data_IF_367934619722
#
_entry.id   IF_367934619722
#
_cell.length_a   1.000
_cell.length_b   1.000
_cell.length_c   1.000
_cell.angle_alpha   90.00
_cell.angle_beta   90.00
_cell.angle_gamma   90.00
#
_symmetry.space_group_name_H-M   'P 1'
#
loop_
_entity.id
_entity.type
_entity.pdbx_description
1 polymer ?
#
# COMPACT_ATOMS: atom_id res chain seq x y z
N UNK A 1 -7.38 -46.01 4.08
CA UNK A 1 -6.69 -45.51 2.75
C UNK A 1 -5.85 -44.46 3.05
N UNK A 2 -4.51 -45.09 3.58
CA UNK A 2 -3.55 -43.64 3.87
C UNK A 2 -2.68 -43.66 2.56
N UNK A 3 -3.15 -42.49 1.30
CA UNK A 3 -2.04 -41.48 0.68
C UNK A 3 -0.96 -41.79 1.57
N UNK A 4 0.22 -42.50 1.43
CA UNK A 4 1.48 -42.04 1.75
C UNK A 4 2.04 -40.95 0.92
N UNK A 5 2.04 -40.06 0.94
CA UNK A 5 3.08 -39.03 0.29
C UNK A 5 4.62 -39.10 0.79
N UNK A 6 5.46 -40.02 0.54
CA UNK A 6 6.70 -40.37 0.88
C UNK A 6 7.53 -39.62 -0.23
N UNK A 7 7.15 -39.02 -1.19
CA UNK A 7 7.87 -38.58 -2.47
C UNK A 7 7.31 -37.22 -2.51
N UNK A 8 8.17 -35.97 -2.39
CA UNK A 8 8.00 -34.39 -2.63
C UNK A 8 8.22 -34.53 -4.02
N UNK A 9 7.08 -33.97 -4.58
CA UNK A 9 6.91 -33.56 -5.94
C UNK A 9 8.06 -32.67 -6.70
N UNK A 10 8.15 -33.43 -7.96
CA UNK A 10 9.25 -32.70 -8.44
C UNK A 10 8.36 -31.33 -8.95
N UNK A 11 9.83 -30.32 -8.68
CA UNK A 11 9.47 -28.64 -8.86
C UNK A 11 10.30 -28.76 -10.27
N UNK A 12 8.99 -28.17 -11.47
CA UNK A 12 9.33 -27.98 -12.69
C UNK A 12 9.89 -26.93 -12.95
N UNK A 13 11.02 -26.72 -13.55
CA UNK A 13 11.37 -25.54 -14.07
C UNK A 13 10.02 -24.24 -14.74
N UNK A 14 10.57 -23.25 -14.07
CA UNK A 14 9.13 -22.70 -14.76
C UNK A 14 9.63 -21.50 -15.69
N UNK A 15 8.72 -21.49 -16.62
CA UNK A 15 8.94 -20.64 -17.73
C UNK A 15 8.05 -19.64 -17.76
N UNK A 16 8.54 -18.22 -17.00
CA UNK A 16 7.85 -16.92 -17.27
C UNK A 16 7.14 -16.34 -18.32
N UNK A 17 6.53 -16.82 -18.71
CA UNK A 17 5.38 -15.50 -19.69
C UNK A 17 4.61 -14.74 -18.97
N UNK A 18 4.81 -13.20 -19.27
CA UNK A 18 3.76 -12.64 -19.08
C UNK A 18 2.67 -12.91 -19.40
N UNK A 19 1.54 -13.53 -18.68
CA UNK A 19 0.40 -13.66 -19.58
C UNK A 19 -0.24 -12.72 -20.25
N UNK A 20 -0.27 -11.31 -19.84
CA UNK A 20 -0.57 -9.97 -20.91
C UNK A 20 0.12 -8.81 -20.42
N UNK A 21 0.59 -8.33 -21.46
CA UNK A 21 1.03 -6.96 -21.66
C UNK A 21 0.52 -6.19 -21.71
N UNK A 22 0.29 -4.74 -20.81
CA UNK A 22 -0.41 -3.36 -20.22
C UNK A 22 -0.18 -3.13 -21.79
N UNK A 23 -1.31 -2.49 -22.10
CA UNK A 23 -1.64 -1.61 -23.52
C UNK A 23 -1.72 -0.29 -22.99
N UNK A 24 -1.58 0.37 -23.21
CA UNK A 24 -0.90 1.98 -23.00
C UNK A 24 -2.13 2.87 -24.04
N UNK A 25 -2.69 3.76 -23.64
CA UNK A 25 -3.40 4.67 -24.20
C UNK A 25 -3.79 5.97 -23.36
N UNK A 26 -3.81 7.51 -24.15
CA UNK A 26 -4.08 8.38 -23.74
C UNK A 26 -5.52 8.70 -24.22
N UNK A 27 -6.28 8.96 -23.33
CA UNK A 27 -7.45 10.01 -23.35
C UNK A 27 -7.10 11.55 -23.66
N UNK A 28 -8.22 12.18 -24.33
CA UNK A 28 -8.30 13.59 -25.29
C UNK A 28 -7.71 14.57 -24.08
N UNK A 29 -7.90 14.58 -22.92
CA UNK A 29 -7.24 15.20 -21.97
C UNK A 29 -5.75 14.96 -21.10
N UNK A 30 -4.94 13.94 -22.01
CA UNK A 30 -3.66 13.09 -21.50
C UNK A 30 -3.33 12.31 -20.45
N UNK A 31 -4.82 11.97 -19.83
CA UNK A 31 -4.70 10.90 -18.74
C UNK A 31 -4.40 9.50 -19.35
N UNK A 32 -3.55 8.56 -18.82
CA UNK A 32 -3.17 7.70 -19.44
C UNK A 32 -3.86 6.28 -18.86
N UNK A 33 -4.21 5.39 -19.65
CA UNK A 33 -5.16 4.46 -19.81
C UNK A 33 -4.23 3.35 -19.70
N UNK A 34 -4.59 2.33 -18.99
CA UNK A 34 -3.71 0.44 -19.33
C UNK A 34 -4.25 -0.14 -19.78
N UNK A 35 -4.29 -0.78 -20.39
CA UNK A 35 -5.41 -2.46 -20.40
C UNK A 35 -4.92 -3.62 -20.79
N UNK A 36 -5.33 -4.29 -19.60
CA UNK A 36 -4.68 -5.68 -19.16
C UNK A 36 -6.21 -6.69 -19.27
N UNK A 37 -6.09 -6.92 -20.40
CA UNK A 37 -6.91 -8.15 -21.19
C UNK A 37 -6.28 -9.47 -20.87
N UNK A 38 -6.72 -10.04 -19.79
CA UNK A 38 -6.58 -11.41 -19.32
C UNK A 38 -7.49 -12.37 -18.48
N UNK A 39 -8.51 -11.58 -18.68
CA UNK A 39 -9.46 -12.53 -17.70
C UNK A 39 -10.79 -13.24 -18.60
N UNK A 40 -10.87 -14.68 -17.70
CA UNK A 40 -11.90 -15.25 -18.25
C UNK A 40 -13.44 -15.02 -18.47
N UNK A 41 -13.74 -14.52 -17.43
CA UNK A 41 -15.20 -14.37 -16.89
C UNK A 41 -15.46 -12.84 -17.60
N UNK A 42 -16.75 -12.39 -17.17
CA UNK A 42 -16.98 -11.08 -17.67
C UNK A 42 -17.33 -10.45 -16.13
N UNK A 43 -16.33 -9.86 -16.28
CA UNK A 43 -15.64 -8.98 -14.81
C UNK A 43 -14.82 -8.31 -14.94
N UNK A 44 -14.36 -7.05 -14.76
CA UNK A 44 -13.78 -5.91 -15.22
C UNK A 44 -13.22 -5.36 -13.55
N UNK A 45 -12.11 -4.90 -13.47
CA UNK A 45 -11.90 -4.14 -12.33
C UNK A 45 -11.26 -2.37 -13.18
N UNK A 46 -11.51 -1.68 -12.32
CA UNK A 46 -10.56 0.16 -12.57
C UNK A 46 -10.71 0.40 -11.78
N UNK A 47 -9.31 0.79 -11.85
CA UNK A 47 -8.41 1.44 -10.81
C UNK A 47 -8.55 2.70 -11.48
N UNK A 48 -8.59 3.78 -10.52
CA UNK A 48 -8.23 5.06 -10.88
C UNK A 48 -7.40 5.57 -9.89
N UNK A 49 -5.85 6.28 -10.07
CA UNK A 49 -5.12 6.49 -9.37
C UNK A 49 -4.58 8.04 -9.73
N UNK A 50 -4.36 8.53 -8.30
CA UNK A 50 -3.78 9.77 -8.55
C UNK A 50 -2.82 9.92 -7.12
N UNK A 51 -1.44 10.97 -7.93
CA UNK A 51 -0.63 11.61 -6.94
C UNK A 51 -0.96 12.41 -5.46
N UNK A 52 -1.88 11.65 -4.76
CA UNK A 52 -2.88 12.27 -3.74
C UNK A 52 -3.00 11.47 -2.77
N UNK A 53 -1.34 11.23 -2.37
CA UNK A 53 -0.93 10.49 -0.79
C UNK A 53 -0.57 11.65 -0.16
N UNK A 54 -0.36 10.57 1.18
CA UNK A 54 0.16 11.31 1.89
C UNK A 54 1.31 12.36 2.02
N UNK A 55 2.11 12.25 0.97
CA UNK A 55 3.50 12.65 0.73
C UNK A 55 2.73 14.54 0.37
N UNK A 56 1.64 14.46 -0.24
CA UNK A 56 1.06 15.47 -0.93
C UNK A 56 0.13 16.50 0.10
N UNK A 57 0.30 16.08 1.45
CA UNK A 57 -0.52 16.61 2.50
C UNK A 57 0.36 17.60 3.22
N UNK A 58 0.02 18.75 3.60
CA UNK A 58 0.29 19.84 4.11
C UNK A 58 0.21 19.65 5.82
N UNK A 59 -1.21 19.02 5.85
CA UNK A 59 -2.09 18.81 7.57
C UNK A 59 -1.75 17.22 7.26
N UNK A 60 -1.80 16.40 9.09
CA UNK A 60 -1.72 15.44 9.26
C UNK A 60 -3.14 15.02 8.83
N UNK A 61 -3.56 13.47 8.07
CA UNK A 61 -4.94 13.12 8.07
C UNK A 61 -6.07 13.56 6.52
N UNK A 62 -5.25 14.93 6.06
CA UNK A 62 -5.74 15.49 4.74
C UNK A 62 -6.11 14.60 3.67
N UNK A 63 -4.97 14.09 3.20
CA UNK A 63 -5.02 13.12 1.92
C UNK A 63 -6.41 11.94 2.30
N UNK A 64 -6.01 11.26 3.35
CA UNK A 64 -6.61 10.02 3.73
C UNK A 64 -8.15 10.44 4.22
N UNK A 65 -8.49 11.81 4.54
CA UNK A 65 -9.89 12.12 5.08
C UNK A 65 -10.52 12.48 3.43
N UNK A 66 -9.94 13.19 2.74
CA UNK A 66 -10.08 13.59 1.07
C UNK A 66 -10.63 12.48 1.00
N UNK A 67 -9.71 11.44 0.45
CA UNK A 67 -10.01 10.13 -0.14
C UNK A 67 -11.29 9.55 0.21
N UNK A 68 -11.45 9.49 1.86
CA UNK A 68 -13.03 8.71 2.56
C UNK A 68 -14.26 8.97 2.17
N UNK A 69 -13.94 10.54 2.32
CA UNK A 69 -15.23 11.57 2.06
C UNK A 69 -15.46 11.51 0.78
N UNK A 70 -15.16 11.35 0.16
CA UNK A 70 -15.70 11.24 -2.00
C UNK A 70 -16.77 10.15 -2.11
N UNK A 71 -17.24 9.18 -0.86
CA UNK A 71 -18.10 8.02 -0.77
C UNK A 71 -19.48 8.69 -0.23
N UNK A 72 -18.84 9.61 0.94
CA UNK A 72 -19.77 10.79 1.53
C UNK A 72 -21.00 11.72 1.11
N UNK A 73 -21.06 11.80 0.04
CA UNK A 73 -22.31 12.32 -0.53
C UNK A 73 -21.45 13.27 -1.99
N UNK A 74 -22.43 12.98 -3.18
CA UNK A 74 -21.93 13.18 -4.66
C UNK A 74 -22.94 14.72 -4.80
N UNK A 75 -22.97 15.39 -5.91
CA UNK A 75 -24.05 15.56 -6.54
C UNK A 75 -25.50 15.72 -6.37
N UNK A 76 -25.05 14.29 -7.15
CA UNK A 76 -26.66 13.42 -7.09
C UNK A 76 -26.70 12.72 -6.33
N UNK A 77 -26.27 11.62 -5.08
CA UNK A 77 -26.50 10.69 -4.54
C UNK A 77 -26.17 11.26 -3.23
N UNK A 78 -26.72 10.99 -2.07
CA UNK A 78 -26.31 11.00 -1.17
C UNK A 78 -25.47 9.68 -0.83
N UNK A 79 -25.09 9.52 0.55
CA UNK A 79 -24.12 7.98 1.29
C UNK A 79 -24.92 7.23 0.76
N UNK A 80 -25.86 7.15 1.23
CA UNK A 80 -26.88 5.60 1.81
C UNK A 80 -27.31 5.64 -0.27
N UNK A 81 -27.83 6.33 -0.83
CA UNK A 81 -28.08 6.19 -1.89
C UNK A 81 -27.15 5.90 -3.53
N UNK A 82 -26.11 6.53 -2.95
CA UNK A 82 -24.44 5.81 -3.56
C UNK A 82 -24.25 4.52 -3.25
N UNK A 83 -24.21 4.17 -2.16
CA UNK A 83 -24.33 2.59 -1.46
C UNK A 83 -25.10 1.69 -1.78
N UNK A 84 -26.42 2.06 -2.02
CA UNK A 84 -27.62 1.59 -2.44
C UNK A 84 -27.78 1.12 -3.91
N UNK A 85 -27.13 2.16 -4.48
CA UNK A 85 -26.74 1.86 -5.88
C UNK A 85 -25.84 0.71 -6.41
N UNK A 86 -24.59 0.99 -6.00
CA UNK A 86 -23.52 0.01 -5.85
C UNK A 86 -23.68 -1.14 -5.70
N UNK A 87 -24.65 -1.02 -4.67
CA UNK A 87 -24.71 -2.68 -4.38
C UNK A 87 -26.03 -3.08 -5.26
N UNK A 88 -27.29 -2.55 -5.51
CA UNK A 88 -27.91 -2.76 -6.61
C UNK A 88 -27.40 -3.60 -7.97
N UNK A 89 -26.17 -2.95 -8.73
CA UNK A 89 -25.50 -3.07 -10.01
C UNK A 89 -24.44 -4.01 -9.09
N UNK A 90 -24.31 -4.85 -8.39
CA UNK A 90 -23.11 -5.07 -7.99
C UNK A 90 -21.83 -4.87 -7.75
N UNK A 91 -22.14 -3.74 -8.15
CA UNK A 91 -20.38 -2.55 -8.14
C UNK A 91 -19.71 -2.90 -6.78
N UNK A 92 -18.47 -3.69 -6.41
CA UNK A 92 -17.57 -3.41 -5.75
C UNK A 92 -17.18 -1.83 -5.53
N UNK A 93 -16.71 -1.05 -4.44
CA UNK A 93 -16.33 -0.22 -4.59
C UNK A 93 -15.30 -0.30 -3.29
N UNK A 94 -13.72 0.05 -3.53
CA UNK A 94 -12.45 0.53 -2.45
C UNK A 94 -11.86 2.05 -2.71
N UNK A 95 -12.08 2.57 -1.81
CA UNK A 95 -11.15 3.75 -1.59
C UNK A 95 -9.81 4.01 -1.16
N UNK A 96 -8.87 4.11 -1.73
CA UNK A 96 -7.53 3.86 -0.92
C UNK A 96 -6.69 5.23 -1.17
N UNK A 97 -6.15 5.46 0.16
CA UNK A 97 -4.93 6.43 0.58
C UNK A 97 -3.79 5.95 0.82
N UNK A 98 -2.74 5.70 0.27
CA UNK A 98 -1.40 5.88 0.35
C UNK A 98 -0.18 6.39 1.35
N UNK A 99 0.76 6.09 1.18
CA UNK A 99 2.32 7.22 1.39
C UNK A 99 1.97 8.16 -0.11
N UNK A 100 2.20 7.66 -1.00
CA UNK A 100 2.42 8.66 -2.51
C UNK A 100 1.03 8.91 -3.13
N UNK A 101 0.19 7.81 -3.44
CA UNK A 101 -1.00 7.97 -4.15
C UNK A 101 -2.33 7.71 -3.27
N UNK A 102 -3.65 8.16 -3.67
CA UNK A 102 -5.07 7.87 -3.87
C UNK A 102 -5.71 7.78 -4.80
N UNK A 103 -6.67 6.54 -4.52
CA UNK A 103 -7.33 6.38 -5.42
C UNK A 103 -8.67 5.67 -5.08
N UNK A 104 -9.52 5.16 -6.03
CA UNK A 104 -10.70 4.29 -6.21
C UNK A 104 -10.51 2.98 -7.45
N UNK A 105 -10.69 2.01 -6.72
CA UNK A 105 -10.71 0.37 -7.35
C UNK A 105 -12.36 0.33 -7.50
N UNK A 106 -12.89 -0.03 -8.81
CA UNK A 106 -14.32 -0.57 -8.52
C UNK A 106 -13.67 -2.04 -9.11
N UNK A 107 -14.62 -2.99 -8.79
CA UNK A 107 -15.03 -4.28 -9.63
C UNK A 107 -16.72 -4.30 -10.04
N UNK A 108 -16.78 -4.81 -10.92
CA UNK A 108 -17.78 -4.76 -11.60
C UNK A 108 -18.25 -5.85 -12.91
N UNK A 109 -19.48 -6.32 -13.46
CA UNK A 109 -19.91 -7.03 -14.54
C UNK A 109 -19.59 -6.44 -15.76
N UNK A 110 -19.41 -7.06 -16.74
CA UNK A 110 -19.38 -6.24 -17.91
C UNK A 110 -20.39 -5.75 -18.53
N UNK A 111 -21.24 -5.99 -18.29
CA UNK A 111 -22.57 -5.18 -18.76
C UNK A 111 -23.07 -4.07 -17.98
N UNK A 112 -22.28 -4.12 -16.64
CA UNK A 112 -22.79 -3.11 -15.74
C UNK A 112 -21.34 -1.80 -15.86
N UNK A 113 -20.69 -2.13 -16.75
CA UNK A 113 -19.12 -0.93 -17.06
C UNK A 113 -20.18 0.57 -17.43
N UNK A 114 -20.96 1.03 -18.36
CA UNK A 114 -21.48 2.04 -17.86
C UNK A 114 -21.63 2.34 -16.69
N UNK A 115 -22.51 1.80 -16.32
CA UNK A 115 -23.14 2.30 -14.67
C UNK A 115 -21.70 2.51 -13.70
N UNK A 116 -20.75 1.71 -13.74
CA UNK A 116 -19.88 1.70 -13.03
C UNK A 116 -19.06 3.09 -13.27
N UNK A 117 -18.60 3.07 -14.45
CA UNK A 117 -18.00 4.17 -15.04
C UNK A 117 -18.47 5.60 -14.23
N UNK A 118 -19.91 5.39 -15.31
CA UNK A 118 -20.78 7.14 -14.65
C UNK A 118 -20.85 7.15 -12.85
N UNK A 119 -20.81 6.43 -12.39
CA UNK A 119 -20.18 6.21 -10.54
C UNK A 119 -19.15 6.85 -10.18
N UNK A 120 -18.10 6.16 -10.81
CA UNK A 120 -16.30 6.70 -10.44
C UNK A 120 -16.34 7.95 -10.91
N UNK A 121 -16.91 8.65 -12.07
CA UNK A 121 -16.87 9.68 -12.38
C UNK A 121 -17.67 10.67 -11.50
N UNK A 122 -18.55 10.35 -10.87
CA UNK A 122 -19.35 11.19 -10.01
C UNK A 122 -18.59 11.14 -8.63
N UNK A 123 -18.08 10.09 -8.25
CA UNK A 123 -17.63 9.99 -6.83
C UNK A 123 -15.96 10.97 -6.83
N UNK A 124 -15.21 10.76 -7.96
CA UNK A 124 -13.96 11.26 -7.89
C UNK A 124 -13.99 12.79 -8.33
N UNK A 125 -15.08 13.29 -8.84
CA UNK A 125 -15.19 14.68 -10.06
C UNK A 125 -16.41 15.28 -9.38
N UNK A 126 -17.47 14.79 -8.59
CA UNK A 126 -18.29 15.50 -7.96
C UNK A 126 -18.85 15.50 -6.19
N UNK A 127 -18.06 14.94 -6.02
CA UNK A 127 -18.16 15.14 -4.48
C UNK A 127 -18.64 16.52 -3.78
N UNK A 128 -19.33 16.40 -2.88
CA UNK A 128 -19.71 17.42 -2.03
C UNK A 128 -19.10 17.79 -0.59
N UNK A 129 -18.85 16.86 -0.27
CA UNK A 129 -18.02 16.85 1.24
C UNK A 129 -19.12 17.15 2.58
N UNK A 130 -19.96 16.56 2.62
CA UNK A 130 -20.88 16.95 3.79
C UNK A 130 -20.04 17.52 5.22
N UNK A 131 -20.40 18.19 5.61
CA UNK A 131 -19.90 18.90 7.24
C UNK A 131 -20.37 17.53 8.19
N UNK A 132 -21.52 17.34 8.46
CA UNK A 132 -22.24 16.89 9.40
C UNK A 132 -21.77 14.69 8.98
N UNK A 133 -21.31 14.47 7.81
CA UNK A 133 -20.54 13.18 7.96
C UNK A 133 -19.13 13.66 7.95
N UNK A 134 -18.22 14.64 7.78
CA UNK A 134 -17.14 15.16 7.90
C UNK A 134 -17.29 15.13 9.90
N UNK A 135 -18.25 15.25 10.41
CA UNK A 135 -17.69 16.07 11.48
C UNK A 135 -17.88 14.06 12.43
N UNK A 136 -18.56 13.41 11.86
CA UNK A 136 -19.19 11.91 12.07
C UNK A 136 -17.70 11.25 12.07
N UNK A 137 -17.40 10.86 10.81
CA UNK A 137 -15.92 10.14 10.50
C UNK A 137 -14.87 10.91 11.47
N UNK A 138 -14.46 12.12 11.78
CA UNK A 138 -13.17 12.36 12.44
C UNK A 138 -14.03 11.78 13.88
N UNK A 139 -14.83 11.86 14.29
CA UNK A 139 -15.63 11.42 15.83
C UNK A 139 -14.66 9.93 15.91
N UNK A 140 -15.62 9.09 14.62
CA UNK A 140 -15.65 7.43 14.38
C UNK A 140 -13.91 7.11 14.75
N UNK A 141 -13.06 8.01 13.56
CA UNK A 141 -11.41 7.96 13.33
C UNK A 141 -10.89 8.34 14.87
N UNK A 142 -11.14 9.33 15.35
CA UNK A 142 -10.59 9.67 16.71
C UNK A 142 -10.85 8.40 17.43
N UNK A 143 -11.72 7.60 17.78
CA UNK A 143 -12.00 6.83 19.00
C UNK A 143 -10.91 5.59 18.31
N UNK A 144 -11.43 5.35 17.07
CA UNK A 144 -10.35 4.14 16.86
C UNK A 144 -8.60 4.50 17.03
N UNK A 145 -8.11 5.79 16.55
CA UNK A 145 -6.58 6.17 17.05
C UNK A 145 -6.68 6.01 18.27
N UNK A 146 -7.41 6.30 19.20
CA UNK A 146 -7.12 6.43 20.85
C UNK A 146 -7.03 4.85 21.29
N UNK A 147 -7.90 4.07 20.75
CA UNK A 147 -7.67 2.19 20.90
C UNK A 147 -6.36 1.89 20.06
N UNK A 148 -6.24 2.14 18.98
CA UNK A 148 -4.42 2.17 18.27
C UNK A 148 -3.55 2.51 19.14
N UNK A 149 -3.54 3.87 19.72
CA UNK A 149 -2.01 3.91 20.63
C UNK A 149 -2.21 3.02 21.62
N UNK A 150 -3.64 2.47 21.95
CA UNK A 150 -3.15 1.31 22.88
C UNK A 150 -2.23 0.15 22.98
N UNK A 151 -1.73 0.33 21.67
CA UNK A 151 -1.20 -1.24 20.95
C UNK A 151 0.39 -0.29 20.76
N UNK A 152 1.61 -1.10 21.75
CA UNK A 152 2.88 -1.27 21.82
C UNK A 152 3.08 -1.14 20.61
N UNK A 153 2.83 -1.99 18.94
CA UNK A 153 3.30 -2.19 18.11
C UNK A 153 3.02 -0.83 16.89
N UNK A 154 1.98 0.25 17.67
CA UNK A 154 1.70 0.84 16.66
C UNK A 154 2.48 2.21 17.37
N UNK A 155 2.45 2.55 18.40
CA UNK A 155 3.38 3.32 19.11
C UNK A 155 4.98 3.22 18.44
N UNK A 156 5.38 1.91 18.62
CA UNK A 156 6.63 1.27 17.91
C UNK A 156 7.32 1.66 16.80
N UNK A 157 6.38 1.60 15.64
CA UNK A 157 5.94 2.07 14.27
C UNK A 157 5.91 3.20 13.75
N UNK A 158 4.88 4.19 14.88
CA UNK A 158 5.16 5.63 14.60
C UNK A 158 6.57 6.84 14.79
N UNK A 159 7.00 5.86 16.36
CA UNK A 159 8.13 5.96 16.47
C UNK A 159 9.53 6.06 15.89
N UNK A 160 9.58 4.97 14.31
CA UNK A 160 10.14 4.13 13.77
C UNK A 160 10.49 4.88 12.74
N UNK A 161 8.97 5.43 12.27
CA UNK A 161 8.74 6.10 10.88
C UNK A 161 9.90 7.90 11.46
N UNK A 162 8.92 8.36 12.25
CA UNK A 162 9.60 9.18 12.26
C UNK A 162 11.34 9.72 13.05
N UNK A 163 11.98 8.45 13.84
CA UNK A 163 13.25 8.44 13.49
C UNK A 163 13.62 8.16 12.16
N UNK A 164 13.50 7.57 11.14
CA UNK A 164 13.87 7.22 9.75
C UNK A 164 13.50 7.91 8.81
N UNK A 165 12.37 9.20 8.78
CA UNK A 165 12.05 10.23 7.84
C UNK A 165 11.95 11.66 8.04
N UNK A 166 12.25 12.12 10.02
CA UNK A 166 11.97 12.70 10.58
C UNK A 166 10.20 13.64 10.91
N UNK A 167 10.86 14.11 11.72
CA UNK A 167 8.98 14.37 12.56
C UNK A 167 8.41 15.64 11.20
N UNK A 168 9.39 16.55 10.32
CA UNK A 168 8.52 17.29 9.75
C UNK A 168 8.15 16.41 8.44
N UNK A 169 8.77 15.46 7.72
CA UNK A 169 8.47 14.85 6.82
C UNK A 169 7.04 14.20 6.56
N UNK A 170 6.53 14.03 5.71
CA UNK A 170 5.07 13.69 5.96
C UNK A 170 4.73 11.89 6.02
N UNK A 171 5.98 10.88 5.39
CA UNK A 171 6.64 9.66 6.31
C UNK A 171 6.58 9.63 7.30
N UNK A 172 7.20 10.63 8.07
CA UNK A 172 7.77 10.80 9.47
C UNK A 172 6.88 11.56 10.07
N UNK A 173 6.23 12.37 9.94
CA UNK A 173 5.18 13.05 11.00
C UNK A 173 3.83 12.15 11.67
N UNK A 174 4.37 12.28 12.53
CA UNK A 174 2.47 11.71 13.30
C UNK A 174 1.66 12.56 13.66
N UNK A 175 0.39 11.56 13.61
CA UNK A 175 -0.70 12.38 13.63
C UNK A 175 -0.92 12.44 15.18
N UNK A 176 -1.67 13.43 15.96
CA UNK A 176 -2.07 13.79 16.87
C UNK A 176 -3.70 14.03 17.46
N UNK A 177 -4.08 14.17 18.62
CA UNK A 177 -5.46 14.03 18.58
C UNK A 177 -5.88 15.29 17.84
N UNK A 178 -5.55 16.51 18.27
CA UNK A 178 -5.67 17.70 17.67
C UNK A 178 -5.87 18.17 16.82
N UNK A 179 -4.65 16.68 15.30
CA UNK A 179 -5.39 16.95 13.74
C UNK A 179 -6.69 16.33 13.47
N UNK A 180 -6.97 15.80 14.19
CA UNK A 180 -8.50 15.23 14.51
C UNK A 180 -9.89 16.76 14.38
N UNK A 181 -9.80 17.18 15.03
CA UNK A 181 -10.40 18.77 14.77
C UNK A 181 -9.88 20.05 14.39
N UNK A 182 -8.96 19.48 13.67
CA UNK A 182 -8.35 20.67 12.92
C UNK A 182 -9.00 20.43 11.19
N UNK A 183 -9.67 19.54 10.95
CA UNK A 183 -9.89 19.41 10.13
C UNK A 183 -11.80 19.80 9.19
N UNK A 184 -11.73 20.07 8.24
CA UNK A 184 -13.09 20.50 8.33
C UNK A 184 -13.41 20.86 6.69
N UNK A 185 -14.39 20.96 6.08
CA UNK A 185 -14.91 21.00 4.89
C UNK A 185 -13.83 21.53 3.62
N UNK A 186 -13.92 22.65 3.79
CA UNK A 186 -13.07 23.54 2.82
C UNK A 186 -11.64 22.91 2.42
N UNK A 187 -11.02 22.35 3.67
CA UNK A 187 -9.85 22.02 4.03
C UNK A 187 -9.47 20.46 2.68
N UNK A 188 -10.61 20.34 3.05
CA UNK A 188 -10.99 18.95 2.12
C UNK A 188 -11.01 19.50 0.52
N UNK A 189 -11.89 20.24 0.39
CA UNK A 189 -12.24 20.66 -1.31
C UNK A 189 -10.97 21.24 -1.99
N UNK A 190 -10.11 21.97 -0.74
CA UNK A 190 -9.13 22.48 -1.67
C UNK A 190 -7.80 21.10 -2.05
N UNK A 191 -7.51 20.22 -1.09
CA UNK A 191 -7.32 19.28 -1.24
C UNK A 191 -7.39 18.77 -2.25
N UNK A 192 -8.75 18.30 -2.12
CA UNK A 192 -8.98 17.35 -3.81
C UNK A 192 -9.09 18.25 -4.90
N UNK A 193 -9.19 19.50 -5.12
CA UNK A 193 -9.29 20.32 -6.66
C UNK A 193 -7.62 20.34 -7.05
N UNK A 194 -7.08 20.51 -5.95
CA UNK A 194 -5.63 20.36 -6.02
C UNK A 194 -4.82 19.46 -6.51
N UNK A 195 -5.42 18.12 -6.26
CA UNK A 195 -4.75 16.80 -6.56
C UNK A 195 -5.33 15.48 -7.47
N UNK A 196 -6.80 15.81 -7.33
CA UNK A 196 -7.05 14.83 -8.26
C UNK A 196 -8.24 15.46 -9.88
N UNK A 197 -6.79 15.64 -9.93
CA UNK A 197 -6.67 16.42 -11.58
C UNK A 197 -7.15 15.07 -12.44
N UNK A 198 -7.94 15.48 -13.46
CA UNK A 198 -8.84 14.39 -15.00
C UNK A 198 -7.33 14.12 -15.39
N UNK A 199 -6.55 15.36 -15.74
CA UNK A 199 -5.84 15.19 -16.80
C UNK A 199 -4.04 14.35 -16.28
N UNK A 200 -4.07 14.27 -14.45
CA UNK A 200 -3.27 13.56 -13.99
C UNK A 200 -3.45 12.28 -13.33
N UNK A 201 -4.71 11.31 -13.86
CA UNK A 201 -5.53 10.61 -13.23
C UNK A 201 -4.49 9.30 -13.98
N UNK A 202 -4.09 8.49 -13.49
CA UNK A 202 -3.48 7.07 -13.98
C UNK A 202 -4.98 6.10 -13.88
N UNK A 203 -5.32 5.26 -14.77
CA UNK A 203 -6.20 4.37 -15.22
C UNK A 203 -5.80 2.97 -15.48
N UNK A 204 -6.37 1.97 -14.73
CA UNK A 204 -6.25 0.61 -14.86
C UNK A 204 -6.81 0.01 -14.96
N UNK A 205 -7.36 -0.43 -16.46
CA UNK A 205 -8.42 -1.45 -16.69
C UNK A 205 -8.10 -3.25 -16.48
N UNK A 206 -8.57 -3.84 -15.72
CA UNK A 206 -7.78 -5.37 -16.06
C UNK A 206 -9.41 -5.91 -15.94
N UNK A 207 -9.23 -7.54 -16.20
CA UNK A 207 -10.50 -8.28 -16.67
C UNK A 207 -10.24 -8.43 -18.25
N UNK A 208 -11.42 -8.98 -18.18
CA UNK A 208 -11.99 -10.03 -19.75
C UNK A 208 -12.29 -7.86 -20.08
N UNK A 209 -12.00 -7.91 -20.93
CA UNK A 209 -12.07 -6.23 -21.22
C UNK A 209 -13.14 -6.50 -22.68
N UNK A 210 -14.03 -5.93 -22.91
CA UNK A 210 -14.97 -5.38 -23.78
C UNK A 210 -14.42 -4.48 -25.23
N UNK A 211 -14.56 -4.54 -26.03
CA UNK A 211 -14.68 -3.39 -27.16
C UNK A 211 -14.67 -2.36 -26.86
N UNK A 212 -16.00 -2.01 -26.23
CA UNK A 212 -16.23 -0.66 -25.65
C UNK A 212 -15.79 0.05 -24.86
N UNK A 213 -14.82 -0.37 -24.04
CA UNK A 213 -14.56 0.29 -22.81
C UNK A 213 -14.02 1.42 -23.07
N UNK A 214 -12.88 1.57 -23.62
CA UNK A 214 -12.16 2.68 -24.39
C UNK A 214 -13.00 3.78 -24.54
N UNK A 215 -14.05 3.52 -25.21
CA UNK A 215 -15.24 4.81 -26.03
C UNK A 215 -15.65 5.27 -24.68
N UNK A 216 -16.02 4.03 -23.77
CA UNK A 216 -16.72 4.86 -22.22
C UNK A 216 -15.67 5.73 -21.51
N UNK A 217 -14.55 5.17 -22.09
CA UNK A 217 -13.11 6.03 -20.78
C UNK A 217 -13.46 7.50 -21.43
N UNK A 218 -13.00 7.74 -22.32
CA UNK A 218 -13.05 8.56 -23.39
C UNK A 218 -14.67 9.71 -23.62
N UNK A 219 -15.37 9.05 -23.62
CA UNK A 219 -16.56 9.93 -23.33
C UNK A 219 -16.92 10.04 -22.11
N UNK A 220 -16.60 9.71 -20.48
CA UNK A 220 -16.84 10.02 -19.40
C UNK A 220 -15.51 10.84 -19.14
N UNK A 221 -14.39 10.70 -19.54
CA UNK A 221 -13.37 11.15 -18.88
C UNK A 221 -12.13 11.59 -19.74
N UNK A 222 -12.54 11.53 -20.75
CA UNK A 222 -11.50 12.56 -21.90
C UNK A 222 -11.30 13.80 -21.74
N UNK A 223 -13.19 14.52 -22.02
CA UNK A 223 -13.03 16.11 -21.97
C UNK A 223 -13.40 16.63 -20.45
N UNK A 224 -12.62 16.15 -19.54
CA UNK A 224 -12.90 16.63 -18.04
C UNK A 224 -11.35 17.32 -18.07
N UNK A 225 -11.23 18.43 -17.37
CA UNK A 225 -10.47 19.25 -17.31
C UNK A 225 -10.04 19.78 -15.82
N UNK A 226 -9.17 19.86 -15.06
CA UNK A 226 -9.02 21.04 -14.49
C UNK A 226 -8.16 21.93 -14.51
N UNK A 227 -8.89 23.13 -12.93
CA UNK A 227 -8.23 24.58 -12.93
C UNK A 227 -6.76 24.55 -12.07
N UNK A 228 -6.48 23.69 -11.95
CA UNK A 228 -5.53 23.29 -10.88
C UNK A 228 -4.36 22.51 -11.62
N UNK A 229 -3.31 23.03 -11.84
CA UNK A 229 -2.28 21.99 -12.16
C UNK A 229 -1.33 21.50 -11.31
N UNK A 230 -1.28 20.48 -11.24
CA UNK A 230 -0.27 19.40 -9.85
C UNK A 230 1.13 20.40 -9.65
N UNK A 231 1.51 20.76 -8.96
CA UNK A 231 2.90 20.94 -9.14
C UNK A 231 3.54 20.26 -7.87
N UNK A 232 4.72 19.42 -8.31
CA UNK A 232 5.86 18.39 -7.13
C UNK A 232 6.03 19.43 -6.55
N UNK A 233 5.58 19.36 -5.14
CA UNK A 233 6.36 19.47 -3.98
C UNK A 233 7.94 19.14 -3.70
N UNK A 234 8.75 20.07 -3.73
CA UNK A 234 10.46 19.18 -3.99
C UNK A 234 10.66 19.73 -2.53
N UNK A 235 10.13 20.18 -1.82
CA UNK A 235 10.57 20.95 -0.53
C UNK A 235 10.67 19.66 0.84
N UNK A 236 9.93 18.46 0.21
CA UNK A 236 10.16 17.26 1.71
C UNK A 236 11.65 17.00 2.07
N UNK A 237 12.49 17.63 2.83
CA UNK A 237 13.62 17.11 2.81
C UNK A 237 13.55 16.02 4.06
N UNK A 238 14.39 14.54 3.88
CA UNK A 238 14.22 13.29 4.51
C UNK A 238 15.87 13.84 5.82
N UNK A 239 15.13 13.65 7.23
CA UNK A 239 16.22 13.55 8.04
C UNK A 239 16.37 12.66 9.11
N UNK A 240 16.87 12.01 9.95
CA UNK A 240 17.35 11.08 10.54
C UNK A 240 17.60 11.08 12.17
N UNK A 241 16.62 10.47 13.27
CA UNK A 241 17.28 10.99 14.22
C UNK A 241 18.69 10.81 14.63
N UNK A 242 19.27 11.47 15.57
CA UNK A 242 20.41 11.22 15.90
C UNK A 242 20.70 9.84 17.12
N UNK A 243 19.61 9.78 17.63
CA UNK A 243 19.40 8.75 18.54
C UNK A 243 19.60 7.07 17.94
N UNK A 244 20.02 6.42 17.98
CA UNK A 244 20.28 4.93 17.19
C UNK A 244 19.10 4.53 18.47
N UNK A 245 19.15 4.65 19.28
CA UNK A 245 18.14 3.55 20.15
C UNK A 245 17.43 4.42 21.02
N UNK A 246 15.80 4.36 20.71
CA UNK A 246 14.96 4.84 21.45
C UNK A 246 13.99 3.99 22.39
N UNK A 247 13.20 4.75 23.41
CA UNK A 247 12.56 3.57 24.22
C UNK A 247 11.88 4.29 24.65
N UNK A 248 10.36 4.03 24.70
CA UNK A 248 9.09 4.60 24.95
C UNK A 248 8.24 3.77 25.99
N UNK A 249 8.55 3.82 27.29
CA UNK A 249 7.91 3.88 27.94
C UNK A 249 6.03 3.44 28.33
N UNK A 250 5.84 2.52 28.29
CA UNK A 250 4.18 2.50 28.19
C UNK A 250 4.07 1.25 29.47
N UNK A 251 2.67 1.86 30.48
CA UNK A 251 2.50 1.28 31.81
C UNK A 251 1.38 0.20 31.01
N UNK A 252 1.37 -0.71 32.58
CA UNK A 252 0.76 -1.93 32.21
C UNK A 252 1.22 -2.82 30.53
N UNK A 253 2.24 -2.61 29.71
CA UNK A 253 2.47 -3.57 28.93
C UNK A 253 3.04 -4.68 29.51
N UNK A 254 2.64 -5.89 28.81
CA UNK A 254 2.99 -7.21 29.07
C UNK A 254 4.03 -7.50 28.14
N UNK A 255 4.64 -7.11 26.81
CA UNK A 255 5.39 -7.37 25.64
C UNK A 255 5.41 -6.28 25.66
N UNK A 256 6.95 -6.13 25.20
CA UNK A 256 7.65 -5.16 24.13
C UNK A 256 7.80 -5.63 22.61
N UNK A 257 7.26 -4.31 22.04
CA UNK A 257 7.18 -3.95 20.80
C UNK A 257 8.90 -3.58 20.07
N UNK A 258 9.55 -4.46 19.02
CA UNK A 258 10.78 -3.52 18.02
C UNK A 258 10.54 -3.76 17.02
N UNK A 259 10.97 -1.93 16.79
CA UNK A 259 11.03 -2.44 15.47
C UNK A 259 12.39 -1.42 14.95
N UNK A 260 13.21 -2.62 14.59
CA UNK A 260 14.67 -1.93 14.50
C UNK A 260 14.39 -2.43 12.63
N UNK A 261 15.58 -1.12 12.19
CA UNK A 261 15.56 -1.03 10.75
C UNK A 261 16.34 0.73 10.48
N UNK A 262 16.29 0.72 9.35
CA UNK A 262 16.68 2.11 8.64
C UNK A 262 16.30 2.47 7.09
N UNK A 263 16.53 3.49 6.61
CA UNK A 263 15.94 3.69 5.06
C UNK A 263 17.07 3.06 4.47
N UNK A 264 16.65 2.80 3.56
CA UNK A 264 16.96 1.89 1.99
C UNK A 264 16.86 2.99 0.57
N UNK A 265 17.58 1.92 -0.63
CA UNK A 265 17.01 1.86 -1.40
C UNK A 265 15.65 2.03 -2.14
N UNK A 266 14.86 2.61 -2.84
CA UNK A 266 13.32 1.79 -3.36
C UNK A 266 13.56 1.28 -4.85
N UNK A 267 12.51 0.60 -5.00
CA UNK A 267 12.32 0.24 -6.49
C UNK A 267 13.68 0.56 -7.19
N UNK A 268 13.06 1.66 -7.58
CA UNK A 268 14.47 2.37 -8.73
C UNK A 268 15.55 2.59 -9.04
N UNK A 269 16.99 0.93 -7.91
CA UNK A 269 17.65 1.45 -7.62
C UNK A 269 18.16 -0.31 -8.02
N UNK A 270 18.69 -0.39 -9.07
CA UNK A 270 19.45 -1.61 -9.79
C UNK A 270 19.57 -2.88 -8.16
N UNK A 271 20.07 -2.54 -7.42
CA UNK A 271 20.43 -3.58 -6.12
C UNK A 271 18.84 -3.74 -5.37
N UNK A 272 17.80 -3.29 -5.83
CA UNK A 272 16.74 -3.69 -4.86
C UNK A 272 16.41 -5.11 -5.33
N UNK A 273 16.38 -5.70 -5.90
CA UNK A 273 16.39 -7.04 -6.33
C UNK A 273 16.82 -8.19 -4.87
N UNK A 274 18.50 -7.28 -4.91
CA UNK A 274 19.00 -8.17 -4.13
C UNK A 274 18.78 -7.89 -2.38
N UNK A 275 18.43 -6.53 -1.97
CA UNK A 275 18.19 -6.21 -0.95
C UNK A 275 16.84 -7.14 -0.22
N UNK A 276 16.01 -7.20 -1.40
CA UNK A 276 14.52 -8.07 -1.49
C UNK A 276 14.67 -9.58 -0.88
N UNK A 277 16.20 -9.85 -2.00
CA UNK A 277 16.45 -11.33 -1.95
C UNK A 277 17.06 -11.22 -0.29
N UNK A 278 17.96 -10.89 0.17
CA UNK A 278 18.90 -11.21 1.28
C UNK A 278 17.55 -10.20 2.69
N UNK A 279 16.89 -9.83 2.55
CA UNK A 279 15.63 -9.82 3.35
C UNK A 279 14.74 -11.05 3.68
N UNK A 280 14.54 -11.15 2.42
CA UNK A 280 13.61 -12.46 2.45
C UNK A 280 14.50 -13.87 3.63
N UNK A 281 15.57 -14.30 3.08
CA UNK A 281 16.13 -15.19 3.87
C UNK A 281 16.24 -14.86 5.18
N UNK A 282 16.84 -13.46 5.63
CA UNK A 282 17.01 -12.86 7.13
C UNK A 282 15.36 -13.40 7.76
N UNK A 283 14.17 -12.87 7.21
CA UNK A 283 13.04 -12.71 8.23
C UNK A 283 11.57 -12.42 7.38
N UNK A 284 11.98 -12.67 5.86
CA UNK A 284 10.83 -12.84 5.28
C UNK A 284 9.70 -13.26 4.78
N UNK A 285 9.96 -14.58 5.42
CA UNK A 285 9.40 -16.21 5.59
C UNK A 285 9.70 -16.81 6.94
N UNK A 286 8.65 -17.71 6.74
CA UNK A 286 8.47 -18.49 8.02
C UNK A 286 9.42 -19.37 8.18
N UNK A 287 10.30 -19.74 7.48
CA UNK A 287 11.67 -20.48 7.23
C UNK A 287 12.50 -19.78 7.21
N UNK A 288 12.91 -18.67 7.58
CA UNK A 288 13.36 -17.56 7.58
C UNK A 288 14.80 -17.32 9.04
N UNK A 289 15.71 -16.95 9.04
CA UNK A 289 17.13 -16.82 10.24
C UNK A 289 16.62 -16.46 11.22
N UNK A 290 15.91 -15.19 11.28
CA UNK A 290 15.01 -15.04 12.50
C UNK A 290 14.12 -15.27 13.13
N UNK A 291 13.36 -16.18 11.87
CA UNK A 291 12.34 -16.87 12.50
C UNK A 291 12.67 -18.24 13.24
N UNK A 292 13.71 -19.32 12.56
CA UNK A 292 14.34 -19.83 12.93
C UNK A 292 14.76 -19.77 14.64
N UNK A 293 15.80 -18.56 14.64
CA UNK A 293 16.62 -18.39 15.66
C UNK A 293 15.27 -18.07 17.01
N UNK A 294 14.98 -16.82 16.59
CA UNK A 294 13.94 -16.31 17.73
C UNK A 294 12.73 -17.16 18.47
N UNK A 295 12.13 -18.03 17.13
CA UNK A 295 10.74 -18.62 17.33
C UNK A 295 10.82 -20.16 17.73
N UNK A 296 12.32 -20.70 16.85
CA UNK A 296 11.80 -22.17 16.91
C UNK A 296 12.48 -22.54 17.80
N UNK A 297 13.90 -21.83 17.70
CA UNK A 297 14.93 -22.43 18.90
C UNK A 297 15.32 -21.69 20.00
N UNK A 298 14.61 -20.82 20.18
CA UNK A 298 15.24 -20.11 21.54
C UNK A 298 13.81 -19.43 21.92
N UNK A 299 12.54 -19.89 21.27
CA UNK A 299 10.61 -19.08 22.05
C UNK A 299 10.80 -17.98 22.51
N UNK A 300 11.68 -17.14 22.13
CA UNK A 300 11.44 -15.61 22.32
C UNK A 300 10.29 -15.02 21.94
N UNK A 301 9.76 -15.05 20.90
CA UNK A 301 8.72 -14.80 20.32
C UNK A 301 7.59 -15.34 19.49
N UNK A 302 6.24 -15.10 19.46
CA UNK A 302 5.36 -16.09 19.04
C UNK A 302 5.66 -15.50 16.95
N UNK A 303 6.29 -14.50 16.63
CA UNK A 303 6.77 -14.44 15.15
C UNK A 303 8.00 -13.39 15.37
N UNK A 304 8.70 -12.95 14.04
CA UNK A 304 9.48 -12.17 14.02
C UNK A 304 9.41 -12.24 12.66
N UNK A 305 9.73 -10.61 12.19
CA UNK A 305 8.66 -10.33 10.65
C UNK A 305 10.10 -9.13 10.17
N UNK A 306 11.05 -9.56 8.82
CA UNK A 306 11.39 -8.37 8.14
C UNK A 306 11.00 -8.51 6.71
N UNK A 307 10.88 -7.09 6.72
CA UNK A 307 9.86 -6.82 5.24
C UNK A 307 10.92 -5.12 5.05
N UNK A 308 11.39 -5.24 3.43
CA UNK A 308 11.67 -4.31 2.67
C UNK A 308 10.24 -3.37 1.70
N UNK A 309 10.57 -1.80 2.08
CA UNK A 309 9.28 -1.44 1.85
C UNK A 309 9.47 -0.22 0.76
N UNK A 310 8.95 0.22 -0.28
CA UNK A 310 9.89 1.18 -1.24
C UNK A 310 8.54 2.47 -0.66
N UNK A 311 8.98 3.81 -1.11
CA UNK A 311 7.87 4.74 -1.18
C UNK A 311 8.60 5.92 -2.35
N UNK A 312 7.88 6.42 -3.05
CA UNK A 312 8.49 8.00 -4.23
C UNK A 312 9.83 8.25 -3.54
N UNK A 313 9.94 8.47 -2.34
CA UNK A 313 11.31 9.16 -2.34
C UNK A 313 12.28 8.28 -1.36
N UNK A 314 11.98 7.31 -0.51
CA UNK A 314 12.78 6.10 -0.36
C UNK A 314 12.13 5.26 0.01
N UNK A 315 13.26 3.88 0.09
CA UNK A 315 13.03 3.09 0.80
C UNK A 315 12.83 2.72 2.71
N UNK A 316 12.64 1.61 2.71
CA UNK A 316 13.58 1.36 4.53
C UNK A 316 13.10 -0.39 4.43
N UNK A 317 13.76 -0.92 5.36
CA UNK A 317 13.71 -1.85 6.00
C UNK A 317 13.41 -2.21 7.32
N UNK A 318 12.45 -2.46 7.79
CA UNK A 318 12.22 -3.00 9.06
C UNK A 318 11.96 -4.53 9.82
N UNK A 319 12.59 -4.62 10.83
CA UNK A 319 12.33 -6.02 11.53
C UNK A 319 11.54 -5.69 12.63
N UNK A 320 10.50 -6.19 12.72
CA UNK A 320 9.00 -6.28 13.70
C UNK A 320 9.00 -7.24 14.48
N UNK A 321 9.11 -7.24 15.58
CA UNK A 321 8.83 -8.55 16.97
C UNK A 321 8.12 -7.83 18.19
N UNK A 322 7.08 -8.83 18.93
CA UNK A 322 6.60 -8.62 19.84
C UNK A 322 7.48 -9.66 20.97
N UNK A 323 8.04 -9.67 22.23
CA UNK A 323 8.47 -10.39 23.06
C UNK A 323 8.20 -10.20 24.17
N UNK A 324 8.11 -11.01 25.13
CA UNK A 324 8.03 -10.87 26.54
C UNK A 324 9.18 -9.77 27.08
N UNK A 325 8.92 -9.61 28.48
CA UNK A 325 9.73 -8.80 29.00
C UNK A 325 10.95 -9.08 29.50
N UNK A 326 10.96 -10.49 29.95
CA UNK A 326 11.90 -11.83 30.26
C UNK A 326 13.13 -11.48 29.18
N UNK A 327 12.65 -11.74 27.94
CA UNK A 327 13.37 -12.15 26.93
C UNK A 327 13.66 -11.05 26.28
N UNK A 328 13.07 -9.42 25.84
CA UNK A 328 13.43 -8.32 25.45
C UNK A 328 15.16 -8.42 24.58
N UNK A 329 15.95 -8.37 26.20
CA UNK A 329 17.18 -8.01 25.56
C UNK A 329 18.22 -9.21 24.64
N UNK A 330 17.56 -10.64 25.71
CA UNK A 330 18.29 -11.93 24.43
C UNK A 330 17.82 -11.77 23.61
N UNK A 331 16.21 -11.32 22.70
CA UNK A 331 15.60 -11.13 21.63
C UNK A 331 16.32 -10.20 20.51
N UNK A 332 16.82 -9.16 21.43
CA UNK A 332 17.64 -7.86 20.60
C UNK A 332 18.55 -8.70 20.18
N UNK A 333 19.14 -9.00 21.41
CA UNK A 333 21.27 -9.60 20.63
C UNK A 333 20.55 -10.11 20.06
N UNK A 334 20.17 -11.53 20.16
CA UNK A 334 19.99 -12.20 18.68
C UNK A 334 19.63 -12.01 17.21
N UNK A 335 18.66 -10.64 17.12
CA UNK A 335 18.49 -9.58 16.39
C UNK A 335 19.91 -9.16 15.59
N UNK A 336 20.52 -8.74 16.58
CA UNK A 336 21.86 -7.76 15.75
C UNK A 336 23.06 -9.18 15.51
N UNK A 337 22.67 -10.45 16.31
CA UNK A 337 23.72 -11.64 15.88
C UNK A 337 23.43 -11.69 14.68
N UNK A 338 22.39 -12.19 14.19
CA UNK A 338 21.74 -13.00 12.57
C UNK A 338 22.14 -11.63 11.85
N UNK A 339 22.17 -10.19 11.68
CA UNK A 339 22.35 -9.28 11.00
C UNK A 339 24.08 -9.26 10.90
N UNK A 340 24.61 -9.39 11.68
CA UNK A 340 26.15 -9.47 11.67
C UNK A 340 26.69 -10.95 11.01
N UNK A 341 26.05 -11.79 11.26
CA UNK A 341 26.13 -12.90 10.10
C UNK A 341 26.10 -13.05 9.09
N UNK A 342 25.36 -12.06 8.64
CA UNK A 342 24.87 -11.34 7.16
C UNK A 342 25.73 -11.14 6.84
N UNK A 343 26.31 -9.78 7.42
CA UNK A 343 27.20 -9.12 7.24
C UNK A 343 29.11 -9.66 6.62
N UNK A 344 28.89 -10.64 7.67
CA UNK A 344 30.36 -11.43 8.10
C UNK A 344 30.69 -12.96 7.48
N UNK A 345 29.53 -13.42 6.78
CA UNK A 345 29.58 -14.77 6.23
C UNK A 345 28.46 -14.94 5.32
N UNK A 346 28.73 -15.17 3.97
CA UNK A 346 27.80 -15.87 3.12
C UNK A 346 27.13 -16.47 3.02
N UNK A 347 25.57 -16.46 3.01
CA UNK A 347 24.65 -17.41 2.81
C UNK A 347 25.01 -18.90 2.11
N UNK A 348 24.97 -19.83 3.06
CA UNK A 348 25.01 -20.99 2.21
C UNK A 348 24.33 -21.14 0.63
N UNK A 349 24.98 -22.12 0.22
CA UNK A 349 23.79 -22.21 -1.41
C UNK A 349 22.59 -22.87 -1.29
N UNK A 350 22.39 -23.98 -0.59
CA UNK A 350 21.30 -24.58 -0.16
C UNK A 350 20.45 -23.48 0.56
N UNK A 351 20.47 -22.72 1.25
CA UNK A 351 20.07 -21.65 1.99
C UNK A 351 19.16 -20.90 0.70
N UNK A 352 20.15 -20.22 0.11
CA UNK A 352 19.96 -19.10 -1.16
C UNK A 352 19.15 -20.20 -2.01
N UNK A 353 18.97 -21.52 -2.34
CA UNK A 353 18.39 -21.94 -3.23
C UNK A 353 16.41 -22.41 -2.61
N UNK A 354 16.21 -22.29 -1.55
CA UNK A 354 15.26 -22.12 -0.94
C UNK A 354 14.53 -21.31 -1.01
N UNK A 355 15.57 -20.15 -0.45
CA UNK A 355 15.08 -18.98 -0.69
C UNK A 355 14.73 -17.95 -2.23
N UNK A 356 14.90 -18.71 -3.29
CA UNK A 356 15.16 -19.06 -5.17
C UNK A 356 13.14 -19.05 -5.04
N UNK A 357 13.03 -20.46 -4.64
CA UNK A 357 12.15 -21.51 -4.54
C UNK A 357 11.04 -20.79 -3.95
N UNK A 358 11.42 -20.15 -2.57
CA UNK A 358 10.20 -19.64 -1.80
C UNK A 358 9.39 -18.22 -2.67
N UNK A 359 10.49 -17.18 -3.36
CA UNK A 359 10.38 -16.31 -4.23
C UNK A 359 9.88 -16.59 -5.43
N UNK A 360 10.30 -17.17 -6.39
CA UNK A 360 9.69 -17.91 -7.31
C UNK A 360 8.44 -18.39 -7.28
N UNK A 361 7.67 -19.10 -6.04
CA UNK A 361 6.16 -19.00 -5.78
C UNK A 361 5.60 -17.78 -5.86
N UNK A 362 6.47 -16.82 -4.91
CA UNK A 362 6.03 -15.71 -4.43
C UNK A 362 5.36 -14.70 -6.01
N UNK A 363 6.60 -14.70 -7.12
CA UNK A 363 6.46 -14.17 -8.41
C UNK A 363 5.49 -14.68 -8.88
N UNK A 364 5.20 -16.04 -9.33
CA UNK A 364 4.39 -16.90 -9.48
C UNK A 364 2.85 -16.33 -9.08
N UNK A 365 2.35 -16.32 -8.10
CA UNK A 365 0.74 -15.24 -7.30
C UNK A 365 0.89 -14.09 -8.22
N UNK A 366 1.64 -13.55 -8.52
CA UNK A 366 1.66 -12.41 -9.06
C UNK A 366 1.03 -12.37 -10.30
N UNK A 367 1.23 -13.20 -10.90
CA UNK A 367 0.63 -13.28 -12.39
C UNK A 367 -0.59 -14.22 -12.01
N UNK A 368 -1.36 -14.59 -11.38
CA UNK A 368 -2.43 -15.53 -10.90
C UNK A 368 -4.05 -14.42 -11.20
N UNK A 369 -4.23 -14.68 -12.43
CA UNK A 369 -5.14 -14.14 -13.15
C UNK A 369 -5.02 -11.96 -13.06
N UNK A 370 -6.21 -11.81 -13.64
CA UNK A 370 -6.04 -10.31 -14.62
C UNK A 370 -5.79 -9.54 -13.26
N UNK A 371 -6.22 -9.72 -11.98
CA UNK A 371 -6.11 -8.14 -11.13
C UNK A 371 -5.17 -8.53 -10.33
N UNK A 372 -3.86 -9.53 -10.53
CA UNK A 372 -2.77 -10.04 -9.44
C UNK A 372 -1.44 -9.16 -10.67
N UNK A 373 -1.92 -8.95 -11.75
CA UNK A 373 -1.23 -8.25 -12.77
C UNK A 373 -1.48 -6.93 -12.81
N UNK A 374 -2.92 -6.71 -12.58
CA UNK A 374 -3.07 -5.27 -12.43
C UNK A 374 -2.35 -4.61 -11.13
N UNK A 375 -2.09 -5.48 -10.17
CA UNK A 375 -1.45 -5.12 -8.76
C UNK A 375 -0.30 -4.92 -8.99
N UNK A 376 0.52 -5.68 -9.86
CA UNK A 376 1.86 -5.89 -9.83
C UNK A 376 2.52 -5.13 -10.91
N UNK A 377 1.69 -4.65 -12.41
CA UNK A 377 1.82 -3.76 -12.74
C UNK A 377 1.48 -2.44 -12.40
N UNK A 378 0.82 -2.04 -11.57
CA UNK A 378 0.90 -0.50 -10.50
C UNK A 378 1.83 -0.08 -9.82
N UNK A 379 2.39 -1.48 -9.30
CA UNK A 379 3.82 -1.11 -8.36
C UNK A 379 4.96 -1.15 -8.85
N UNK A 380 5.23 -1.37 -10.18
CA UNK A 380 6.07 -1.31 -11.21
C UNK A 380 5.87 0.82 -11.45
N UNK A 381 4.90 0.72 -11.58
CA UNK A 381 4.42 1.71 -12.65
C UNK A 381 4.29 3.46 -12.11
N UNK A 382 3.95 2.71 -10.35
CA UNK A 382 4.46 3.67 -9.52
C UNK A 382 5.84 4.29 -8.98
N UNK A 383 6.38 3.89 -9.59
CA UNK A 383 8.04 3.73 -10.03
C UNK A 383 8.41 4.64 -11.19
N UNK A 384 7.87 4.10 -12.18
CA UNK A 384 8.38 4.86 -13.48
C UNK A 384 9.10 3.63 -14.01
N UNK A 385 9.35 2.24 -13.80
CA UNK A 385 10.05 1.02 -14.16
C UNK A 385 8.97 0.49 -15.04
N UNK A 386 9.86 -0.37 -16.34
CA UNK A 386 9.22 -1.01 -17.24
C UNK A 386 9.56 -2.39 -17.51
#
# INVERSE_FOLDING_TARGET
MGILLRVQPQVEPFNASIPAEPQLMRLSNGAGVYLIDAGTEEVMRTDFIFRAGMITEYLPLLATTTNMMLAEGTLNHNARELSSTLDYYGIFMNLYSEKDIAGLTLYFLNKHAVKALELAGEILFKPIFPGNELDLMMKKRLNWFRISRGKTQNLAMDNFFEAIFGKRHPYGRKVTEADFSNMNSQLIKDFHSMHYSPEDMTIIVSGKINANITGLLEDFYGRLSSIYTYREDTGNVLSESRDKKIRIAKRGSVQLSYRIGCRTINKRHSDYPGLKFLNTLLGGYFGSRLMKNLREEKGYTYGVHSSVSSFDLSGFMVISTDVGRQNAEKAAGEIFSELKRLQDTPPAEEEMEVVRKYMMGEILRMFDGPFSIADSFRSVLDFGLS
#
